data_IF_507004632100
#
_entry.id   IF_507004632100
#
_cell.length_a   1.000
_cell.length_b   1.000
_cell.length_c   1.000
_cell.angle_alpha   90.00
_cell.angle_beta   90.00
_cell.angle_gamma   90.00
#
_symmetry.space_group_name_H-M   'P 1'
#
loop_
_entity.id
_entity.type
_entity.pdbx_description
1 polymer ?
#
# COMPACT_ATOMS: atom_id res chain seq x y z
N UNK A 1 11.80 -14.90 28.89
CA UNK A 1 10.68 -15.55 27.91
C UNK A 1 11.27 -16.97 27.86
N UNK A 2 9.97 -18.14 28.09
CA UNK A 2 9.70 -19.20 28.26
C UNK A 2 9.75 -19.46 26.46
N UNK A 3 9.36 -21.14 25.80
CA UNK A 3 9.48 -21.30 25.18
C UNK A 3 7.49 -21.16 24.55
N UNK A 4 7.28 -21.62 25.80
CA UNK A 4 5.68 -21.44 26.03
C UNK A 4 4.64 -19.84 25.82
N UNK A 5 5.47 -18.96 26.81
CA UNK A 5 5.32 -17.88 26.78
C UNK A 5 5.27 -17.37 25.21
N UNK A 6 6.39 -17.44 24.45
CA UNK A 6 6.23 -17.18 23.57
C UNK A 6 5.51 -17.62 22.14
N UNK A 7 5.08 -18.94 22.32
CA UNK A 7 3.70 -19.52 21.34
C UNK A 7 2.88 -18.69 21.71
N UNK A 8 2.28 -18.35 23.32
CA UNK A 8 1.00 -18.12 23.22
C UNK A 8 1.02 -16.94 22.87
N UNK A 9 1.89 -15.96 23.05
CA UNK A 9 2.41 -14.33 22.32
C UNK A 9 2.07 -14.21 20.76
N UNK A 10 2.34 -15.40 20.31
CA UNK A 10 2.71 -15.25 19.06
C UNK A 10 0.83 -15.83 18.43
N UNK A 11 0.39 -17.02 19.25
CA UNK A 11 -1.03 -17.11 19.16
C UNK A 11 -1.93 -15.58 18.45
N UNK A 12 -1.46 -15.17 20.17
CA UNK A 12 -2.16 -13.49 20.67
C UNK A 12 -2.06 -12.63 19.54
N UNK A 13 -0.99 -12.73 18.77
CA UNK A 13 -0.26 -11.66 17.44
C UNK A 13 -0.90 -12.14 16.56
N UNK A 14 -1.19 -13.49 16.31
CA UNK A 14 -2.06 -13.97 14.84
C UNK A 14 -3.46 -13.59 14.87
N UNK A 15 -3.96 -13.97 16.23
CA UNK A 15 -5.35 -13.60 16.16
C UNK A 15 -5.83 -11.99 16.18
N UNK A 16 -4.86 -10.98 16.85
CA UNK A 16 -4.80 -9.72 16.44
C UNK A 16 -4.48 -9.09 15.21
N UNK A 17 -3.81 -9.78 14.24
CA UNK A 17 -3.68 -9.12 12.95
C UNK A 17 -4.93 -9.59 12.55
N UNK A 18 -5.17 -11.28 12.50
CA UNK A 18 -6.69 -11.15 11.59
C UNK A 18 -7.74 -10.61 12.22
N UNK A 19 -8.10 -10.02 13.38
CA UNK A 19 -9.19 -8.96 13.48
C UNK A 19 -8.76 -7.78 13.11
N UNK A 20 -7.66 -7.23 12.78
CA UNK A 20 -7.01 -5.94 12.13
C UNK A 20 -7.14 -5.73 10.78
N UNK A 21 -7.29 -7.10 10.23
CA UNK A 21 -7.26 -7.45 8.74
C UNK A 21 -8.95 -7.75 8.51
N UNK A 22 -9.99 -8.14 9.43
CA UNK A 22 -11.39 -7.99 9.30
C UNK A 22 -11.95 -6.35 8.83
N UNK A 23 -11.66 -5.57 10.32
CA UNK A 23 -12.07 -4.33 10.44
C UNK A 23 -10.98 -3.52 9.31
N UNK A 24 -9.73 -3.56 8.85
CA UNK A 24 -9.49 -3.04 7.44
C UNK A 24 -10.40 -3.28 6.15
N UNK A 25 -10.90 -4.51 5.93
CA UNK A 25 -11.53 -5.25 4.76
C UNK A 25 -13.43 -5.32 5.09
N UNK A 26 -13.77 -4.13 6.42
CA UNK A 26 -14.86 -3.75 6.84
C UNK A 26 -14.85 -2.44 6.66
N UNK A 27 -13.80 -1.53 6.22
CA UNK A 27 -13.97 0.15 6.04
C UNK A 27 -12.94 0.91 7.74
N UNK A 28 -13.17 -0.50 8.45
CA UNK A 28 -13.11 0.34 9.67
C UNK A 28 -11.38 0.57 9.35
N UNK A 29 -11.13 1.61 8.82
CA UNK A 29 -9.57 1.79 8.95
C UNK A 29 -9.06 2.31 10.32
N UNK A 30 -9.96 2.88 11.02
CA UNK A 30 -9.12 3.66 12.19
C UNK A 30 -9.09 2.38 12.99
N UNK A 31 -9.93 1.34 13.46
CA UNK A 31 -10.48 0.23 14.20
C UNK A 31 -8.60 -0.73 13.90
N UNK A 32 -8.86 -0.83 12.50
CA UNK A 32 -7.89 -1.26 11.78
C UNK A 32 -5.99 -1.20 12.41
N UNK A 33 -5.90 -0.06 12.22
CA UNK A 33 -4.80 1.15 13.58
C UNK A 33 -4.73 0.57 14.46
N UNK A 34 -6.08 0.87 15.05
CA UNK A 34 -5.45 0.48 16.91
C UNK A 34 -5.15 -1.02 17.07
N UNK A 35 -6.55 -2.16 16.38
CA UNK A 35 -5.78 -3.47 16.71
C UNK A 35 -4.71 -3.65 15.85
N UNK A 36 -3.73 -3.03 14.68
CA UNK A 36 -2.30 -3.54 14.35
C UNK A 36 -1.57 -2.77 15.79
N UNK A 37 -1.62 -1.83 15.93
CA UNK A 37 -0.59 -1.08 16.95
C UNK A 37 -0.99 -2.07 18.18
N UNK A 38 -2.40 -2.81 18.88
CA UNK A 38 -1.92 -3.56 19.74
C UNK A 38 -1.21 -5.40 19.70
N UNK A 39 -1.28 -5.34 18.27
CA UNK A 39 -0.85 -6.41 17.97
C UNK A 39 0.97 -6.20 17.92
N UNK A 40 1.19 -5.18 17.50
CA UNK A 40 2.76 -5.01 17.47
C UNK A 40 3.21 -4.82 19.39
N UNK A 41 3.08 -3.89 19.54
CA UNK A 41 3.17 -3.43 21.27
C UNK A 41 3.15 -5.03 21.97
N UNK A 42 2.30 -6.01 21.75
CA UNK A 42 2.31 -7.58 22.14
C UNK A 42 3.26 -8.30 21.38
N UNK A 43 3.81 -7.79 20.02
CA UNK A 43 4.73 -8.88 19.72
C UNK A 43 5.89 -8.73 19.88
N UNK A 44 6.93 -10.39 20.06
CA UNK A 44 8.01 -9.87 20.20
C UNK A 44 8.75 -9.69 19.75
N UNK A 45 9.92 -9.30 19.46
CA UNK A 45 11.39 -8.25 19.09
C UNK A 45 12.15 -9.76 18.05
N UNK A 46 11.70 -10.70 18.76
CA UNK A 46 12.12 -12.12 18.11
C UNK A 46 11.41 -12.26 16.46
N UNK A 47 9.92 -12.24 16.76
CA UNK A 47 8.90 -12.57 15.99
C UNK A 47 9.28 -11.69 14.60
N UNK A 48 10.30 -11.23 13.68
CA UNK A 48 10.82 -10.11 13.27
C UNK A 48 9.68 -9.78 12.10
N UNK A 49 9.31 -11.31 11.22
CA UNK A 49 8.70 -11.87 10.16
C UNK A 49 7.16 -11.35 10.27
N UNK A 50 6.66 -11.09 11.77
CA UNK A 50 5.20 -11.14 11.80
C UNK A 50 5.43 -9.48 12.10
N UNK A 51 6.30 -8.94 12.76
CA UNK A 51 6.39 -7.68 12.91
C UNK A 51 6.54 -6.80 11.77
N UNK A 52 7.20 -7.26 10.52
CA UNK A 52 7.07 -6.97 9.12
C UNK A 52 6.03 -6.55 8.73
N UNK A 53 4.98 -7.54 8.97
CA UNK A 53 3.48 -7.91 8.05
C UNK A 53 3.35 -6.50 8.77
N UNK A 54 2.91 -6.92 10.55
CA UNK A 54 1.89 -6.17 11.23
C UNK A 54 2.44 -4.07 10.50
N UNK A 55 3.74 -3.66 10.60
CA UNK A 55 4.21 -2.41 9.81
C UNK A 55 3.34 -1.96 8.86
N UNK A 56 3.87 -3.31 7.82
CA UNK A 56 3.00 -2.80 6.32
C UNK A 56 1.77 -2.71 6.17
N UNK A 57 0.71 -3.90 6.62
CA UNK A 57 -0.40 -3.69 7.21
C UNK A 57 -1.09 -2.51 7.74
N UNK A 58 -0.41 -1.76 8.86
CA UNK A 58 -0.35 -0.47 9.12
C UNK A 58 -0.09 0.45 8.72
N UNK A 59 0.96 0.37 7.75
CA UNK A 59 1.33 1.48 7.05
C UNK A 59 0.03 1.07 5.94
N UNK A 60 -0.47 0.34 5.29
CA UNK A 60 -1.50 0.58 4.58
C UNK A 60 -2.60 1.18 4.97
N UNK A 61 -3.17 1.08 5.90
CA UNK A 61 -3.87 1.67 6.80
C UNK A 61 -3.73 3.15 7.22
N UNK A 62 -2.44 3.74 7.20
CA UNK A 62 -2.30 5.10 7.16
C UNK A 62 -2.10 5.79 5.60
N UNK A 63 -2.05 4.77 4.58
CA UNK A 63 -2.46 4.92 3.71
C UNK A 63 -3.66 5.80 2.72
N UNK A 64 -4.58 4.77 3.54
CA UNK A 64 -6.25 4.95 3.26
C UNK A 64 -6.80 6.12 4.51
N UNK A 65 -5.76 6.93 5.03
CA UNK A 65 -6.35 7.60 5.88
C UNK A 65 -5.67 9.15 5.61
N UNK A 66 -4.82 8.80 4.78
CA UNK A 66 -3.71 9.45 3.86
C UNK A 66 -2.61 10.36 5.01
N UNK A 67 -2.13 10.05 5.65
CA UNK A 67 -1.23 9.98 6.56
C UNK A 67 0.29 9.07 6.29
N UNK A 68 0.23 10.29 5.03
CA UNK A 68 1.77 10.00 4.13
C UNK A 68 3.50 9.70 4.93
N UNK A 69 3.24 10.43 6.45
CA UNK A 69 4.76 10.41 7.58
C UNK A 69 4.02 8.95 8.37
N UNK A 70 3.45 8.88 9.28
CA UNK A 70 2.60 7.83 9.80
C UNK A 70 3.25 6.38 8.60
N UNK A 71 2.64 6.66 7.12
CA UNK A 71 2.93 5.41 6.07
C UNK A 71 4.95 5.27 5.88
N UNK A 72 5.27 6.06 5.62
CA UNK A 72 6.85 6.48 5.86
C UNK A 72 7.41 5.90 6.81
N UNK A 73 7.02 6.36 7.81
CA UNK A 73 7.69 5.38 9.38
C UNK A 73 7.51 4.12 9.44
N UNK A 74 6.08 3.71 9.25
CA UNK A 74 5.80 2.24 9.65
C UNK A 74 6.43 1.10 8.35
N UNK A 75 6.93 1.82 6.83
CA UNK A 75 6.85 1.17 5.96
C UNK A 75 8.24 1.08 6.11
N UNK A 76 9.21 2.27 6.62
CA UNK A 76 10.74 2.00 6.96
C UNK A 76 10.74 0.98 8.35
N UNK A 77 10.11 1.26 9.10
CA UNK A 77 10.31 -0.26 10.26
C UNK A 77 10.48 -1.06 9.98
N UNK A 78 9.16 -1.94 8.89
CA UNK A 78 9.17 -2.90 8.47
C UNK A 78 10.50 -3.06 7.56
N UNK A 79 11.19 -2.07 6.35
CA UNK A 79 12.41 -2.35 5.92
C UNK A 79 13.27 -2.95 6.47
N UNK A 80 14.04 -2.23 7.69
CA UNK A 80 14.70 -1.76 8.21
C UNK A 80 14.38 -3.94 9.01
N UNK A 81 14.04 -3.84 9.52
CA UNK A 81 13.54 -5.56 9.42
C UNK A 81 13.70 -6.48 8.96
N UNK A 82 13.23 -6.15 7.37
CA UNK A 82 13.74 -7.21 6.45
C UNK A 82 14.99 -7.32 6.11
N UNK A 83 15.84 -8.15 5.00
CA UNK A 83 17.10 -8.31 4.55
C UNK A 83 16.75 -7.82 3.74
N UNK A 84 18.37 -7.08 3.57
CA UNK A 84 18.87 -6.09 2.37
C UNK A 84 18.87 -6.83 1.43
N UNK A 85 19.01 -7.85 1.71
CA UNK A 85 19.04 -8.76 -0.29
C UNK A 85 17.62 -9.26 -0.34
N UNK A 86 16.47 -9.41 0.27
CA UNK A 86 15.11 -9.60 0.03
C UNK A 86 14.45 -8.18 0.83
N UNK A 87 13.90 -7.24 0.41
CA UNK A 87 13.39 -6.06 0.65
C UNK A 87 11.71 -6.45 1.37
N UNK A 88 10.86 -5.87 2.18
CA UNK A 88 9.65 -6.29 1.93
C UNK A 88 9.17 -5.51 0.95
N UNK A 89 8.55 -6.36 0.10
CA UNK A 89 8.17 -5.57 -1.44
C UNK A 89 7.02 -4.71 -1.38
N UNK A 90 5.73 -5.22 -0.41
CA UNK A 90 4.45 -4.66 0.20
C UNK A 90 4.91 -2.95 0.98
N UNK A 91 5.96 -3.55 1.16
CA UNK A 91 6.72 -2.19 2.42
C UNK A 91 7.15 -0.79 1.57
N UNK A 92 8.16 -1.33 0.47
CA UNK A 92 8.27 -0.18 -0.49
C UNK A 92 7.27 0.41 -1.29
N UNK A 93 6.50 -0.46 -2.29
CA UNK A 93 5.17 0.09 -2.49
C UNK A 93 4.33 1.04 -2.27
N UNK A 94 3.97 0.41 -0.68
CA UNK A 94 3.59 1.73 0.12
C UNK A 94 4.40 2.77 0.63
N UNK A 95 5.95 2.59 0.81
CA UNK A 95 6.60 3.71 1.01
C UNK A 95 7.00 4.87 -0.28
N UNK A 96 6.30 4.14 -1.41
CA UNK A 96 6.42 4.92 -3.05
C UNK A 96 5.45 6.19 -2.69
N UNK A 97 4.04 5.33 -2.83
CA UNK A 97 2.73 6.43 -2.49
C UNK A 97 3.34 7.09 -1.55
N UNK A 98 3.30 6.94 -0.23
CA UNK A 98 3.40 8.21 0.50
C UNK A 98 4.89 9.48 0.36
N UNK A 99 5.80 8.87 -0.73
CA UNK A 99 6.85 9.67 -0.89
C UNK A 99 5.82 9.94 -2.01
N UNK A 100 5.47 9.81 -3.03
CA UNK A 100 4.33 10.78 -3.96
C UNK A 100 3.73 11.67 -3.49
N UNK A 101 2.98 11.06 -2.70
CA UNK A 101 1.60 12.00 -1.52
C UNK A 101 2.52 13.31 -1.01
N UNK A 102 3.95 13.29 -0.64
CA UNK A 102 4.77 14.22 0.09
C UNK A 102 5.72 15.13 -1.11
N UNK A 103 5.77 14.96 -2.33
CA UNK A 103 6.28 15.22 -3.50
C UNK A 103 7.56 15.18 -3.73
N UNK A 104 8.17 13.83 -2.80
CA UNK A 104 9.34 13.33 -2.69
C UNK A 104 9.79 12.35 -3.99
N UNK A 105 9.82 12.90 -5.23
CA UNK A 105 9.89 12.12 -6.38
C UNK A 105 10.93 11.29 -6.56
N UNK A 106 11.98 11.83 -6.03
CA UNK A 106 13.36 10.74 -6.07
C UNK A 106 13.30 9.76 -5.19
N UNK A 107 12.79 9.71 -4.36
CA UNK A 107 12.92 8.86 -3.20
C UNK A 107 11.33 7.94 -3.97
N UNK A 108 10.44 8.36 -4.13
CA UNK A 108 9.52 7.27 -4.82
C UNK A 108 9.83 6.51 -5.75
N UNK A 109 11.03 7.28 -6.49
CA UNK A 109 11.60 6.24 -8.00
C UNK A 109 12.09 5.13 -7.67
N UNK A 110 13.08 5.63 -6.33
CA UNK A 110 14.18 4.83 -6.09
C UNK A 110 13.13 3.61 -5.58
N UNK A 111 12.31 3.46 -4.70
CA UNK A 111 11.27 2.83 -3.91
C UNK A 111 10.55 1.48 -5.16
N UNK A 112 10.34 2.44 -6.30
CA UNK A 112 9.48 1.89 -7.30
C UNK A 112 10.09 0.71 -7.92
N UNK A 113 11.59 1.06 -8.23
CA UNK A 113 12.54 0.43 -8.79
C UNK A 113 13.26 -0.45 -8.69
N UNK A 114 13.36 -0.66 -6.60
CA UNK A 114 13.28 -1.43 -6.18
C UNK A 114 12.06 -2.90 -5.96
N UNK A 115 11.35 -1.82 -5.90
CA UNK A 115 9.86 -2.80 -6.09
C UNK A 115 9.53 -3.80 -7.35
N UNK A 116 9.92 -3.25 -8.13
CA UNK A 116 10.41 -3.87 -9.71
C UNK A 116 11.05 -4.93 -9.32
N UNK A 117 12.48 -4.48 -9.46
CA UNK A 117 13.56 -5.55 -9.35
C UNK A 117 13.40 -6.86 -8.77
N UNK A 118 12.71 -6.60 -7.15
CA UNK A 118 12.24 -8.01 -6.51
C UNK A 118 11.47 -8.76 -7.36
N UNK A 119 10.28 -8.25 -8.02
CA UNK A 119 9.56 -9.17 -9.02
C UNK A 119 10.52 -9.69 -9.84
N UNK A 120 10.96 -9.03 -10.72
CA UNK A 120 11.88 -9.83 -12.04
C UNK A 120 12.76 -10.74 -11.32
N UNK A 121 13.36 -10.94 -10.24
CA UNK A 121 13.87 -11.96 -9.16
C UNK A 121 12.99 -12.99 -8.93
N UNK A 122 11.82 -12.94 -8.84
CA UNK A 122 10.95 -13.64 -8.30
C UNK A 122 10.37 -14.73 -9.83
N UNK A 123 10.13 -13.64 -10.64
CA UNK A 123 9.86 -14.26 -12.02
C UNK A 123 10.64 -15.03 -12.91
N UNK A 124 11.13 -15.71 -12.84
CA UNK A 124 12.31 -16.48 -13.62
C UNK A 124 11.83 -16.93 -14.68
N UNK A 125 10.84 -15.93 -15.50
CA UNK A 125 10.45 -16.41 -16.80
C UNK A 125 11.00 -14.94 -17.71
N UNK A 126 10.86 -15.55 -19.47
CA UNK A 126 11.49 -14.69 -19.88
C UNK A 126 10.82 -13.42 -20.31
N UNK A 127 9.43 -13.11 -19.41
CA UNK A 127 8.37 -12.13 -19.77
C UNK A 127 7.68 -11.96 -18.45
N UNK A 128 8.47 -11.72 -17.40
CA UNK A 128 8.15 -10.53 -16.01
C UNK A 128 7.46 -9.39 -16.54
N UNK A 129 6.21 -8.81 -16.88
CA UNK A 129 5.84 -7.81 -16.75
C UNK A 129 5.79 -6.96 -15.74
N UNK A 130 6.09 -6.14 -16.30
CA UNK A 130 6.18 -4.47 -15.18
C UNK A 130 4.65 -4.45 -14.87
N UNK A 131 4.08 -4.37 -13.50
CA UNK A 131 2.65 -4.19 -13.51
C UNK A 131 2.15 -2.54 -13.92
N UNK A 132 1.27 -2.09 -14.74
CA UNK A 132 0.85 -0.84 -15.14
C UNK A 132 0.69 0.16 -14.47
N UNK A 133 0.68 -0.08 -13.49
CA UNK A 133 0.31 0.64 -11.76
C UNK A 133 1.86 1.69 -11.72
N UNK A 134 2.71 0.54 -11.83
CA UNK A 134 4.25 0.49 -11.10
C UNK A 134 4.83 1.32 -12.51
N UNK A 135 4.85 1.12 -13.73
CA UNK A 135 5.18 1.37 -15.14
C UNK A 135 4.23 3.03 -14.86
N UNK A 136 3.32 3.44 -14.57
CA UNK A 136 2.81 4.81 -14.52
C UNK A 136 3.37 5.78 -13.53
N UNK A 137 3.58 5.11 -12.74
CA UNK A 137 3.96 5.82 -11.34
C UNK A 137 5.40 6.50 -11.48
N UNK A 138 6.59 5.24 -12.29
CA UNK A 138 8.05 5.43 -12.38
C UNK A 138 7.73 6.46 -13.49
N UNK A 139 6.72 6.60 -14.82
CA UNK A 139 6.74 7.75 -15.64
C UNK A 139 6.63 8.85 -14.56
N UNK A 140 5.64 8.46 -14.29
CA UNK A 140 5.32 10.12 -13.31
C UNK A 140 6.87 10.44 -12.75
N UNK A 141 7.04 10.04 -11.86
CA UNK A 141 8.26 10.19 -11.09
C UNK A 141 9.66 10.48 -11.94
N UNK A 142 10.06 10.13 -12.81
CA UNK A 142 11.12 10.17 -13.67
C UNK A 142 11.18 11.31 -14.47
N UNK A 143 9.84 12.03 -15.03
CA UNK A 143 9.52 13.10 -15.30
C UNK A 143 9.20 14.07 -14.50
N UNK A 144 9.22 13.75 -13.12
CA UNK A 144 9.56 15.18 -12.00
C UNK A 144 10.80 15.12 -11.79
N UNK A 145 11.27 14.38 -11.77
CA UNK A 145 13.21 14.03 -11.23
C UNK A 145 13.80 14.86 -11.78
N UNK A 146 13.27 15.43 -13.02
CA UNK A 146 14.17 16.71 -13.81
C UNK A 146 15.79 15.94 -14.31
N UNK A 147 16.04 14.96 -14.31
CA UNK A 147 17.31 14.27 -14.83
C UNK A 147 16.87 14.02 -16.36
N UNK A 148 16.04 15.10 -16.78
CA UNK A 148 15.41 14.42 -18.73
C UNK A 148 14.83 15.85 -18.84
N UNK A 149 14.95 16.82 -17.65
CA UNK A 149 14.26 18.18 -18.43
C UNK A 149 14.97 19.08 -19.33
N UNK A 150 16.49 18.80 -18.86
CA UNK A 150 17.27 19.31 -20.37
C UNK A 150 17.42 18.63 -21.54
N UNK A 151 17.14 17.32 -21.48
CA UNK A 151 17.14 16.82 -22.73
C UNK A 151 15.62 16.95 -23.44
N UNK A 152 14.55 17.44 -22.68
CA UNK A 152 13.16 17.53 -23.04
C UNK A 152 13.04 19.14 -23.52
N UNK A 153 14.10 19.88 -23.06
CA UNK A 153 14.44 20.94 -23.95
C UNK A 153 15.08 21.17 -25.00
N UNK A 154 15.82 20.28 -25.41
CA UNK A 154 16.97 20.14 -26.82
C UNK A 154 15.97 19.73 -28.02
N UNK A 155 14.49 19.41 -27.98
CA UNK A 155 13.19 19.20 -28.69
C UNK A 155 12.57 20.18 -29.35
N UNK A 156 12.60 21.19 -28.78
CA UNK A 156 11.75 22.30 -28.56
C UNK A 156 12.78 23.77 -28.73
N UNK A 157 13.55 23.49 -29.62
CA UNK A 157 13.55 25.46 -29.98
C UNK A 157 12.86 25.11 -31.52
N UNK A 158 11.38 26.02 -31.27
CA UNK A 158 10.34 26.70 -31.93
C UNK A 158 8.90 26.25 -31.20
N UNK A 159 8.19 27.19 -30.80
CA UNK A 159 7.26 27.79 -30.33
C UNK A 159 7.59 28.67 -28.39
N UNK A 160 7.45 29.77 -28.76
CA UNK A 160 7.21 30.05 -27.54
C UNK A 160 5.58 30.73 -26.98
N UNK A 161 5.79 30.39 -25.27
CA UNK A 161 4.49 30.66 -25.17
C UNK A 161 3.13 29.63 -24.97
N UNK A 162 3.24 28.81 -24.03
CA UNK A 162 1.40 28.69 -23.18
C UNK A 162 1.95 28.30 -21.75
N UNK A 163 0.91 29.02 -21.18
CA UNK A 163 1.27 29.09 -19.78
C UNK A 163 1.03 27.63 -19.14
N UNK A 164 1.83 28.25 -18.27
CA UNK A 164 1.50 26.93 -16.73
C UNK A 164 -0.08 26.62 -16.54
N UNK A 165 -0.54 25.58 -16.32
CA UNK A 165 -1.86 24.70 -15.77
C UNK A 165 -1.60 24.85 -14.35
N UNK A 166 -2.28 25.64 -13.31
CA UNK A 166 -2.69 25.80 -11.99
C UNK A 166 -2.65 24.21 -11.69
N UNK A 167 -2.47 24.04 -10.34
CA UNK A 167 -2.60 22.97 -10.18
C UNK A 167 -4.17 23.07 -9.79
N UNK A 168 -4.90 21.95 -10.41
CA UNK A 168 -5.96 21.33 -9.47
C UNK A 168 -6.05 19.81 -9.20
N UNK A 169 -6.27 20.51 -7.90
CA UNK A 169 -6.06 19.01 -6.89
C UNK A 169 -7.70 18.75 -6.96
N UNK A 170 -8.35 17.64 -7.09
CA UNK A 170 -9.08 16.79 -6.91
C UNK A 170 -9.90 15.40 -7.31
N UNK A 171 -9.43 14.11 -6.52
CA UNK A 171 -10.60 13.29 -7.10
C UNK A 171 -10.01 11.94 -7.60
N UNK A 172 -9.47 11.84 -7.38
CA UNK A 172 -9.04 10.17 -7.68
C UNK A 172 -7.48 9.14 -7.02
N UNK A 173 -8.13 9.31 -5.58
CA UNK A 173 -7.04 8.54 -5.01
C UNK A 173 -7.88 6.86 -4.29
N UNK A 174 -8.76 6.84 -4.67
CA UNK A 174 -9.66 5.65 -4.06
C UNK A 174 -9.27 4.64 -5.54
N UNK A 175 -9.30 4.72 -6.72
CA UNK A 175 -9.11 3.73 -7.76
C UNK A 175 -8.00 3.00 -7.53
N UNK A 176 -6.96 3.31 -6.69
CA UNK A 176 -5.91 2.49 -6.56
C UNK A 176 -5.39 1.50 -5.76
N UNK A 177 -6.34 1.77 -4.92
CA UNK A 177 -6.38 0.46 -3.74
C UNK A 177 -7.19 -0.19 -4.33
N UNK A 178 -8.11 -0.05 -5.35
CA UNK A 178 -8.69 -1.74 -5.96
C UNK A 178 -8.17 -2.54 -6.77
N UNK A 179 -6.73 -2.36 -7.58
CA UNK A 179 -6.07 -3.07 -8.44
C UNK A 179 -5.42 -3.49 -7.78
N UNK A 180 -4.58 -3.51 -6.52
CA UNK A 180 -3.92 -4.24 -5.45
C UNK A 180 -4.72 -5.08 -5.04
N UNK A 181 -6.43 -5.25 -4.91
CA UNK A 181 -6.45 -6.28 -3.97
C UNK A 181 -6.86 -7.53 -5.29
N UNK A 182 -6.54 -7.37 -6.33
CA UNK A 182 -6.91 -8.36 -7.41
C UNK A 182 -5.63 -9.81 -6.97
N UNK A 183 -4.88 -9.03 -7.25
CA UNK A 183 -3.24 -9.94 -7.42
C UNK A 183 -2.33 -10.02 -5.81
N UNK A 184 -3.28 -10.30 -4.96
CA UNK A 184 -2.87 -10.72 -3.43
C UNK A 184 -3.73 -12.01 -2.99
N UNK A 185 -4.21 -12.34 -3.84
CA UNK A 185 -4.77 -14.27 -3.24
C UNK A 185 -4.17 -15.38 -3.22
N UNK A 186 -2.86 -14.83 -2.45
CA UNK A 186 -1.85 -16.04 -1.72
C UNK A 186 -1.96 -15.59 -0.18
N UNK A 187 -1.96 -16.31 0.59
CA UNK A 187 -2.36 -16.20 2.09
C UNK A 187 -0.60 -16.06 2.68
N UNK A 188 -0.09 -15.16 2.62
CA UNK A 188 1.28 -15.13 3.35
C UNK A 188 0.88 -16.15 4.89
N UNK A 189 1.13 -17.78 4.55
CA UNK A 189 0.94 -18.27 5.91
C UNK A 189 1.47 -19.70 5.46
N UNK A 190 2.65 -20.05 5.78
CA UNK A 190 3.39 -21.46 6.18
C UNK A 190 3.70 -22.30 4.70
N UNK A 191 4.67 -22.40 4.31
CA UNK A 191 5.38 -23.31 3.27
C UNK A 191 4.71 -24.95 4.14
N UNK A 192 3.71 -25.11 3.57
CA UNK A 192 3.31 -26.71 3.25
C UNK A 192 2.40 -27.11 2.52
N UNK A 193 3.41 -28.22 1.54
CA UNK A 193 3.33 -28.48 0.18
C UNK A 193 2.01 -29.48 -0.13
N UNK A 194 0.94 -29.31 -1.19
CA UNK A 194 -0.08 -30.21 -1.13
C UNK A 194 -1.77 -29.69 -1.68
N UNK A 195 -2.09 -29.57 -3.16
CA UNK A 195 -2.99 -30.28 -4.16
C UNK A 195 -4.44 -29.99 -3.65
N UNK A 196 -5.06 -29.36 -4.73
CA UNK A 196 -6.51 -29.38 -4.67
C UNK A 196 -7.49 -28.31 -4.16
N UNK A 197 -7.74 -27.78 -4.88
CA UNK A 197 -9.14 -26.89 -4.84
C UNK A 197 -9.55 -26.12 -5.72
N UNK A 198 -9.96 -26.08 -6.60
CA UNK A 198 -10.68 -25.56 -8.07
C UNK A 198 -11.97 -25.10 -7.75
N UNK A 199 -13.35 -25.14 -7.09
CA UNK A 199 -14.40 -24.97 -7.46
C UNK A 199 -14.80 -24.23 -6.20
N UNK A 200 -14.09 -24.16 -4.95
CA UNK A 200 -14.36 -22.70 -4.08
C UNK A 200 -14.25 -21.48 -4.29
N UNK A 201 -13.09 -20.80 -4.72
CA UNK A 201 -12.52 -20.13 -5.16
C UNK A 201 -14.03 -18.97 -6.22
N UNK A 202 -14.95 -19.02 -7.02
CA UNK A 202 -15.42 -18.87 -8.32
C UNK A 202 -16.68 -17.83 -6.82
N UNK A 203 -17.59 -18.42 -6.35
CA UNK A 203 -18.43 -18.00 -5.07
C UNK A 203 -17.90 -16.88 -4.07
N UNK A 204 -16.77 -16.98 -3.66
CA UNK A 204 -15.99 -15.88 -2.86
C UNK A 204 -15.63 -15.02 -3.82
N UNK A 205 -15.03 -14.88 -4.78
CA UNK A 205 -14.76 -13.89 -5.68
C UNK A 205 -16.11 -12.87 -6.00
N UNK A 206 -17.25 -13.81 -6.11
CA UNK A 206 -18.33 -12.74 -6.09
C UNK A 206 -18.83 -11.86 -4.96
N UNK A 207 -19.38 -12.53 -3.88
CA UNK A 207 -19.35 -12.53 -2.47
C UNK A 207 -18.13 -10.98 -2.35
N UNK A 208 -16.92 -11.39 -2.40
CA UNK A 208 -15.72 -10.40 -2.53
C UNK A 208 -15.89 -8.95 -3.42
N UNK A 209 -16.18 -9.16 -4.30
CA UNK A 209 -16.45 -8.02 -5.45
C UNK A 209 -17.73 -6.89 -5.26
N UNK A 210 -18.91 -8.04 -4.47
CA UNK A 210 -19.80 -6.99 -4.28
C UNK A 210 -19.65 -6.61 -2.61
N UNK A 211 -18.69 -7.09 -1.68
CA UNK A 211 -18.36 -6.49 -0.53
C UNK A 211 -17.82 -5.17 -1.04
N UNK A 212 -16.41 -5.37 -2.03
CA UNK A 212 -15.70 -4.32 -2.22
C UNK A 212 -16.81 -2.76 -2.94
N UNK A 213 -17.55 -3.55 -4.06
CA UNK A 213 -18.13 -1.91 -4.62
C UNK A 213 -19.27 -1.32 -3.20
N UNK A 214 -19.84 -2.45 -2.27
CA UNK A 214 -20.52 -1.71 -1.10
C UNK A 214 -19.58 -0.73 0.04
N UNK A 215 -18.35 -0.99 0.03
CA UNK A 215 -17.41 -0.28 0.52
C UNK A 215 -17.17 0.69 0.11
N UNK A 216 -16.95 0.75 -1.52
CA UNK A 216 -16.32 2.01 -2.11
C UNK A 216 -17.84 2.98 -2.10
N UNK A 217 -19.32 2.65 -2.21
CA UNK A 217 -20.23 3.45 -2.43
C UNK A 217 -20.26 3.81 -0.61
N UNK A 218 -20.09 3.16 0.00
CA UNK A 218 -20.31 3.78 1.56
C UNK A 218 -18.73 4.84 2.10
N UNK A 219 -17.43 5.29 1.40
CA UNK A 219 -17.19 5.59 1.38
C UNK A 219 -16.77 6.98 0.68
N UNK A 220 -17.05 6.61 0.06
CA UNK A 220 -17.63 8.19 -1.42
C UNK A 220 -18.40 9.14 -0.46
N UNK A 221 -20.08 8.00 -0.05
CA UNK A 221 -21.08 9.08 0.90
C UNK A 221 -20.26 9.99 2.58
N UNK A 222 -19.45 9.02 2.79
CA UNK A 222 -18.72 9.59 4.21
C UNK A 222 -17.76 10.98 3.78
N UNK A 223 -17.56 10.62 2.91
CA UNK A 223 -16.49 12.24 1.71
C UNK A 223 -17.21 13.10 1.33
N UNK A 224 -18.50 12.48 1.04
CA UNK A 224 -19.33 13.62 1.10
C UNK A 224 -20.34 14.33 1.85
N UNK A 225 -20.09 13.93 3.34
CA UNK A 225 -20.55 14.10 3.99
C UNK A 225 -19.82 15.13 4.82
N UNK A 226 -18.66 14.53 4.76
CA UNK A 226 -17.23 15.53 5.72
C UNK A 226 -17.10 16.18 4.27
N UNK A 227 -17.22 16.43 3.64
CA UNK A 227 -17.08 18.28 2.48
C UNK A 227 -18.38 19.20 2.83
N UNK A 228 -19.40 18.48 2.77
CA UNK A 228 -20.47 19.35 3.53
C UNK A 228 -20.58 19.95 4.65
N UNK A 229 -20.08 19.13 5.67
CA UNK A 229 -19.62 19.58 7.05
C UNK A 229 -18.69 20.79 7.26
N UNK A 230 -17.56 20.59 5.98
CA UNK A 230 -16.84 21.55 6.42
C UNK A 230 -17.30 22.96 5.66
N UNK A 231 -18.08 22.51 4.34
CA UNK A 231 -18.33 23.90 3.65
C UNK A 231 -19.68 24.48 5.09
N UNK A 232 -20.45 24.26 5.47
CA UNK A 232 -21.31 24.45 6.53
C UNK A 232 -20.36 25.10 7.97
N UNK A 233 -19.08 24.92 8.09
CA UNK A 233 -18.21 25.59 9.31
C UNK A 233 -17.55 27.00 8.44
N UNK A 234 -17.61 27.51 7.20
CA UNK A 234 -17.04 28.23 6.53
C UNK A 234 -17.80 29.16 6.51
N UNK A 235 -19.02 29.36 6.45
CA UNK A 235 -20.13 30.30 6.56
C UNK A 235 -20.48 30.44 7.65
N UNK A 236 -19.75 30.42 9.13
CA UNK A 236 -20.26 31.35 9.99
C UNK A 236 -19.17 32.08 10.70
#
# INVERSE_FOLDING_TARGET
MSEEELRERKDLVGMLKQEGNKKFWSGQIEKAVTTYTKALDLCPLKMRKERIVLYSNRGQSYLLLHNAEAVISDTTRALCLSSTASPHRKSLWRRAQAYDMKGLAKESLMDCLMFIHGRMKAEKTKHAKIPYFAARMIHKQMSATWLFSTVAKSKNKDEAGVEKPRGVEHGEDLCQVTEEIKERNAPDGSFTEGKRRSRSRKDRSRQERTLLVAMTAELAAQNAARSVELLCKSEK
#
